data_IF_843795807221
#
_entry.id   IF_843795807221
#
_cell.length_a   1.000
_cell.length_b   1.000
_cell.length_c   1.000
_cell.angle_alpha   90.00
_cell.angle_beta   90.00
_cell.angle_gamma   90.00
#
_symmetry.space_group_name_H-M   'P 1'
#
loop_
_entity.id
_entity.type
_entity.pdbx_description
1 polymer ?
#
# COMPACT_ATOMS: atom_id res chain seq x y z
N UNK A 1 1.82 -14.26 14.49
CA UNK A 1 1.27 -13.24 14.77
C UNK A 1 1.98 -12.50 13.34
N UNK A 2 1.84 -11.54 12.66
CA UNK A 2 2.33 -10.62 12.17
C UNK A 2 3.42 -9.46 12.67
N UNK A 3 4.31 -9.77 12.15
CA UNK A 3 4.76 -8.50 12.62
C UNK A 3 5.62 -7.17 12.14
N UNK A 4 6.07 -6.24 12.40
CA UNK A 4 6.69 -5.05 11.90
C UNK A 4 7.70 -5.54 10.57
N UNK A 5 7.96 -6.14 10.96
CA UNK A 5 9.62 -7.18 10.26
C UNK A 5 8.91 -7.55 9.19
N UNK A 6 7.79 -8.76 9.30
CA UNK A 6 6.78 -9.54 8.31
C UNK A 6 6.21 -8.10 7.63
N UNK A 7 5.22 -6.87 8.22
CA UNK A 7 4.74 -6.13 7.09
C UNK A 7 5.41 -5.53 6.16
N UNK A 8 6.72 -5.02 6.55
CA UNK A 8 8.24 -5.03 5.55
C UNK A 8 7.99 -5.42 4.83
N UNK A 9 8.49 -7.13 4.39
CA UNK A 9 8.48 -8.12 3.93
C UNK A 9 6.91 -7.60 2.75
N UNK A 10 5.48 -8.15 3.54
CA UNK A 10 4.36 -7.84 2.49
C UNK A 10 4.55 -6.36 1.44
N UNK A 11 5.13 -5.38 2.81
CA UNK A 11 5.46 -4.08 1.37
C UNK A 11 5.97 -4.24 0.49
N UNK A 12 7.42 -5.24 0.38
CA UNK A 12 8.32 -4.98 -0.79
C UNK A 12 7.43 -6.22 -1.52
N UNK A 13 6.83 -7.22 -1.39
CA UNK A 13 6.21 -8.16 -2.29
C UNK A 13 5.09 -7.72 -2.87
N UNK A 14 4.33 -6.51 -1.94
CA UNK A 14 3.28 -5.84 -2.97
C UNK A 14 3.29 -5.01 -4.26
N UNK A 15 5.06 -4.07 -3.78
CA UNK A 15 5.41 -3.38 -5.23
C UNK A 15 5.90 -4.17 -5.92
N UNK A 16 6.45 -5.24 -5.90
CA UNK A 16 6.68 -5.96 -7.13
C UNK A 16 5.75 -6.92 -7.80
N UNK A 17 4.70 -7.63 -6.77
CA UNK A 17 3.59 -7.89 -7.27
C UNK A 17 2.46 -6.85 -8.43
N UNK A 18 2.43 -6.20 -7.73
CA UNK A 18 1.88 -5.02 -8.44
C UNK A 18 2.89 -3.90 -9.81
N UNK A 19 4.02 -4.14 -9.76
CA UNK A 19 4.88 -3.85 -10.72
C UNK A 19 5.21 -4.68 -12.10
N UNK A 20 4.34 -5.43 -11.66
CA UNK A 20 4.41 -6.09 -13.31
C UNK A 20 2.71 -5.95 -13.78
N UNK A 21 2.04 -5.45 -13.07
CA UNK A 21 0.87 -5.13 -14.15
C UNK A 21 0.67 -3.78 -14.09
N UNK A 22 1.73 -2.95 -13.67
CA UNK A 22 1.40 -1.02 -13.87
C UNK A 22 2.56 -0.55 -13.38
N UNK A 23 2.77 0.83 -14.36
CA UNK A 23 3.98 1.60 -13.85
C UNK A 23 4.27 1.54 -12.48
N UNK A 24 5.06 1.75 -11.17
CA UNK A 24 5.16 2.26 -9.97
C UNK A 24 5.85 3.07 -9.62
N UNK A 25 5.38 3.96 -9.08
CA UNK A 25 6.65 5.62 -8.59
C UNK A 25 7.14 4.93 -7.35
N UNK A 26 6.25 4.95 -6.11
CA UNK A 26 6.22 4.36 -4.60
C UNK A 26 5.16 3.31 -4.36
N UNK A 27 5.48 3.23 -2.66
CA UNK A 27 5.61 2.21 -1.85
C UNK A 27 5.37 2.68 -0.40
N UNK A 28 4.16 2.98 0.30
CA UNK A 28 4.39 3.28 1.40
C UNK A 28 3.74 1.63 2.51
N UNK A 29 4.57 1.71 3.56
CA UNK A 29 3.33 1.05 4.68
C UNK A 29 3.45 2.46 5.53
N UNK A 30 1.89 2.15 5.66
CA UNK A 30 1.28 3.09 6.87
C UNK A 30 0.63 2.83 8.13
N UNK A 31 -0.15 3.06 8.75
CA UNK A 31 -0.98 3.03 9.57
C UNK A 31 -0.40 1.95 11.34
N UNK A 32 -0.83 1.15 11.67
CA UNK A 32 -0.62 0.74 12.95
C UNK A 32 0.95 0.05 12.97
N UNK A 33 1.32 -0.47 11.41
CA UNK A 33 2.21 -1.33 11.43
C UNK A 33 3.54 -0.30 11.30
N UNK A 34 3.11 0.50 10.43
CA UNK A 34 4.26 1.53 10.32
C UNK A 34 4.75 2.30 11.35
N UNK A 35 3.58 2.80 12.89
CA UNK A 35 3.79 3.39 13.81
C UNK A 35 4.71 2.16 14.90
N UNK A 36 4.11 1.14 15.14
CA UNK A 36 4.52 0.06 15.83
C UNK A 36 3.57 -0.18 16.78
N UNK A 37 2.46 0.87 16.97
CA UNK A 37 1.31 0.50 17.98
C UNK A 37 0.08 -0.62 17.40
N UNK A 38 0.50 -1.53 16.31
CA UNK A 38 -0.60 -2.58 15.77
C UNK A 38 -0.96 -3.26 17.36
N UNK A 39 -2.19 -4.11 16.93
CA UNK A 39 -2.58 -4.97 17.82
C UNK A 39 -2.65 -6.27 16.71
N UNK A 40 -2.72 -7.42 17.35
CA UNK A 40 -3.33 -8.96 16.84
C UNK A 40 -4.34 -8.77 15.49
N UNK A 41 -5.43 -8.31 15.54
CA UNK A 41 -6.24 -8.10 14.77
C UNK A 41 -6.07 -6.56 13.75
N UNK A 42 -4.92 -5.60 14.11
CA UNK A 42 -4.56 -4.97 12.95
C UNK A 42 -4.42 -5.17 11.87
N UNK A 43 -5.02 -4.15 10.91
CA UNK A 43 -4.64 -4.11 9.09
C UNK A 43 -3.30 -4.18 8.74
N UNK A 44 -2.80 -4.93 7.75
CA UNK A 44 -1.46 -4.36 6.93
C UNK A 44 -1.76 -3.23 5.72
N UNK A 45 -1.90 -1.89 5.83
CA UNK A 45 -1.76 -0.97 5.40
C UNK A 45 -0.66 -0.33 4.52
N UNK A 46 -0.88 -0.76 2.82
CA UNK A 46 -0.38 -0.56 2.16
C UNK A 46 -0.77 0.66 1.10
N UNK A 47 -0.05 1.80 0.62
CA UNK A 47 -0.38 2.75 -0.41
C UNK A 47 0.76 2.64 -1.78
N UNK A 48 -0.05 2.30 -2.76
CA UNK A 48 0.72 2.19 -4.15
C UNK A 48 0.48 3.76 -4.90
N UNK A 49 1.54 4.35 -5.37
CA UNK A 49 1.04 5.36 -6.34
C UNK A 49 2.01 4.97 -7.45
N UNK A 50 0.97 5.15 -8.20
CA UNK A 50 1.11 4.71 -9.44
C UNK A 50 1.17 5.54 -10.79
N UNK A 51 1.86 5.61 -11.68
CA UNK A 51 2.18 6.54 -13.24
C UNK A 51 1.08 6.08 -14.20
N UNK A 52 0.07 6.05 -13.41
CA UNK A 52 -1.55 5.98 -14.38
C UNK A 52 -2.43 6.77 -14.07
N UNK A 53 -3.31 7.22 -14.75
CA UNK A 53 -4.65 7.71 -14.89
C UNK A 53 -5.85 6.95 -13.75
N UNK A 54 -6.91 7.88 -13.22
CA UNK A 54 -7.53 7.55 -12.26
C UNK A 54 -8.45 6.43 -13.11
N UNK A 55 -8.54 6.68 -14.44
CA UNK A 55 -9.61 5.77 -15.34
C UNK A 55 -8.83 4.37 -15.09
N UNK A 56 -7.74 4.32 -15.95
CA UNK A 56 -7.20 3.30 -15.52
C UNK A 56 -6.56 2.60 -14.51
N UNK A 57 -6.09 3.01 -13.61
CA UNK A 57 -6.28 2.10 -12.09
C UNK A 57 -7.39 1.70 -12.13
N UNK A 58 -9.08 2.30 -12.48
CA UNK A 58 -10.31 1.06 -12.11
C UNK A 58 -10.31 -0.17 -13.53
N UNK A 59 -9.68 0.01 -13.70
CA UNK A 59 -9.40 -1.60 -15.48
C UNK A 59 -8.85 -2.46 -14.52
N UNK A 60 -7.95 -2.13 -13.62
CA UNK A 60 -6.86 -3.30 -13.06
C UNK A 60 -7.24 -3.72 -11.19
N UNK A 61 -8.87 -2.68 -10.64
CA UNK A 61 -8.72 -3.53 -9.61
C UNK A 61 -9.41 -5.10 -9.73
N UNK A 62 -9.73 -5.54 -10.29
CA UNK A 62 -9.78 -6.82 -9.81
C UNK A 62 -8.42 -7.78 -9.82
N UNK A 63 -7.58 -7.12 -10.32
CA UNK A 63 -5.78 -7.86 -10.37
C UNK A 63 -5.65 -7.29 -8.76
N UNK A 64 -5.58 -6.41 -8.68
CA UNK A 64 -4.98 -5.65 -7.10
C UNK A 64 -6.08 -7.02 -6.30
N UNK A 65 -7.20 -6.70 -6.29
CA UNK A 65 -7.98 -7.57 -5.09
C UNK A 65 -7.19 -8.70 -5.03
N UNK A 66 -7.23 -9.74 -6.25
CA UNK A 66 -6.19 -10.76 -6.71
C UNK A 66 -5.23 -11.24 -5.36
N UNK A 67 -3.89 -9.86 -6.15
CA UNK A 67 -3.02 -9.47 -5.08
C UNK A 67 -2.90 -9.59 -3.49
N UNK A 68 -4.13 -8.71 -3.23
CA UNK A 68 -4.40 -8.28 -1.92
C UNK A 68 -5.36 -9.39 -0.80
N UNK A 69 -5.80 -10.40 -2.24
CA UNK A 69 -6.41 -11.61 -1.56
C UNK A 69 -5.27 -12.56 -1.20
N UNK A 70 -4.11 -12.89 -2.04
CA UNK A 70 -3.11 -13.65 -1.29
C UNK A 70 -2.55 -13.67 -0.81
N UNK A 71 -1.96 -12.19 -0.67
CA UNK A 71 -1.21 -11.55 0.23
C UNK A 71 -1.72 -11.85 2.06
N UNK A 72 -2.71 -11.51 2.28
CA UNK A 72 -3.69 -11.79 3.28
C UNK A 72 -3.53 -13.27 3.75
N UNK A 73 -3.93 -14.31 2.62
CA UNK A 73 -4.14 -15.18 2.87
C UNK A 73 -2.56 -16.36 3.14
N UNK A 74 -1.61 -15.66 2.54
CA UNK A 74 -0.16 -16.27 2.77
C UNK A 74 0.11 -15.90 4.04
N UNK A 75 0.11 -14.88 4.76
CA UNK A 75 0.44 -14.31 6.40
C UNK A 75 -0.30 -14.21 7.30
N UNK A 76 -1.63 -14.82 6.92
CA UNK A 76 -2.63 -14.78 8.34
C UNK A 76 -2.89 -13.35 8.93
N UNK A 77 -3.09 -12.45 8.08
CA UNK A 77 -3.38 -10.95 8.10
C UNK A 77 -3.98 -10.24 6.81
N UNK A 78 -5.32 -9.48 7.52
CA UNK A 78 -5.69 -8.66 6.50
C UNK A 78 -4.90 -8.01 5.99
N UNK A 79 -4.89 -7.44 4.86
CA UNK A 79 -4.22 -6.50 3.37
C UNK A 79 -4.81 -5.99 2.70
N UNK A 80 -4.30 -4.52 2.86
CA UNK A 80 -5.06 -3.67 2.27
C UNK A 80 -4.23 -2.82 1.24
N UNK A 81 -4.25 -2.56 0.11
CA UNK A 81 -3.83 -1.98 -0.83
C UNK A 81 -4.27 -0.90 -1.56
N UNK A 82 -4.75 0.23 -1.26
CA UNK A 82 -5.23 1.14 -1.96
C UNK A 82 -4.13 1.95 -2.87
N UNK A 83 -4.87 2.03 -4.30
CA UNK A 83 -3.77 2.38 -5.76
C UNK A 83 -4.17 4.11 -5.79
N UNK A 84 -2.77 4.62 -5.75
CA UNK A 84 -3.74 5.98 -6.13
C UNK A 84 -2.61 6.44 -7.68
N UNK A 85 -3.26 7.28 -8.11
CA UNK A 85 -2.53 8.16 -9.28
C UNK A 85 -0.89 8.89 -8.44
N UNK A 86 0.23 9.15 -8.93
CA UNK A 86 1.34 9.34 -8.48
C UNK A 86 1.44 10.89 -8.31
N UNK A 87 0.36 11.23 -9.56
CA UNK A 87 0.54 12.83 -9.52
C UNK A 87 -0.84 13.28 -8.57
N UNK A 88 -2.03 12.57 -8.44
CA UNK A 88 -2.92 13.11 -7.16
C UNK A 88 -2.28 13.09 -5.70
N UNK A 89 -1.25 11.94 -6.03
CA UNK A 89 -0.69 11.78 -4.19
C UNK A 89 0.29 13.36 -3.88
N UNK A 90 1.10 13.24 -5.12
CA UNK A 90 2.18 14.32 -5.11
C UNK A 90 1.09 15.76 -5.22
N UNK A 91 0.46 15.89 -5.75
CA UNK A 91 -0.48 17.40 -5.68
C UNK A 91 -1.07 17.59 -4.42
N UNK A 92 -1.97 16.52 -3.84
CA UNK A 92 -2.63 17.07 -2.57
C UNK A 92 -2.36 16.03 -1.43
N UNK A 93 -0.65 15.92 -1.18
CA UNK A 93 0.05 14.89 0.17
C UNK A 93 -0.04 16.08 1.37
N UNK A 94 0.05 17.25 0.76
CA UNK A 94 0.25 18.46 2.19
C UNK A 94 -1.43 18.64 2.56
N UNK A 95 -2.31 18.71 1.59
CA UNK A 95 -3.93 19.36 2.01
C UNK A 95 -4.58 17.72 2.22
N UNK A 96 -4.64 16.93 2.22
CA UNK A 96 -5.72 16.01 2.45
C UNK A 96 -4.94 15.24 3.24
N UNK A 97 -5.58 15.00 4.57
CA UNK A 97 -4.95 14.45 5.98
C UNK A 97 -4.63 13.08 5.75
N UNK A 98 -5.06 11.77 5.01
CA UNK A 98 -4.96 10.78 4.67
C UNK A 98 -3.40 10.84 3.86
N UNK A 99 -3.53 11.72 2.79
CA UNK A 99 -1.87 11.81 1.92
C UNK A 99 -1.08 12.11 2.97
N UNK A 100 -1.20 12.96 3.65
CA UNK A 100 -0.04 13.75 4.91
C UNK A 100 0.29 12.93 5.99
N UNK A 101 -0.71 11.93 6.16
CA UNK A 101 -0.04 11.56 7.40
C UNK A 101 0.45 10.15 6.80
N UNK A 102 0.69 9.03 5.61
CA UNK A 102 1.31 8.07 5.00
C UNK A 102 2.41 8.86 4.88
N UNK A 103 2.53 10.12 4.44
CA UNK A 103 3.75 10.40 3.77
C UNK A 103 4.74 11.03 4.77
N UNK A 104 4.35 11.41 6.30
CA UNK A 104 5.07 11.47 7.38
C UNK A 104 5.06 10.56 8.26
N UNK A 105 4.53 9.31 8.62
CA UNK A 105 4.19 8.24 8.99
C UNK A 105 4.98 6.86 8.06
N UNK A 106 4.58 6.74 7.11
CA UNK A 106 4.76 6.12 6.49
C UNK A 106 6.49 5.25 6.54
N UNK A 107 6.41 3.80 6.57
CA UNK A 107 7.94 3.81 5.33
C UNK A 107 7.67 3.35 4.11
N UNK A 108 8.45 3.59 3.60
CA UNK A 108 8.65 4.16 1.89
C UNK A 108 9.61 2.93 1.59
N UNK A 109 9.25 2.40 0.54
CA UNK A 109 9.91 1.33 -0.03
C UNK A 109 9.88 2.08 -1.84
N UNK A 110 10.93 2.91 -2.46
CA UNK A 110 10.90 3.28 -3.53
C UNK A 110 11.50 2.09 -4.74
#
# INVERSE_FOLDING_TARGET
MCTQKDAIKILHKTKRMCSEIFPIKEAYLYGSYARGDFRPESDVDILITADIRPDVISKYRGQIAAITSVLSLENDVTVSVPVKPEEQFRRFSEAMPFYRNVKAEGIRYA
#
